data_IF_823249204994
#
_entry.id   IF_823249204994
#
_cell.length_a   1.000
_cell.length_b   1.000
_cell.length_c   1.000
_cell.angle_alpha   90.00
_cell.angle_beta   90.00
_cell.angle_gamma   90.00
#
_symmetry.space_group_name_H-M   'P 1'
#
loop_
_entity.id
_entity.type
_entity.pdbx_description
1 polymer ?
#
# COMPACT_ATOMS: atom_id res chain seq x y z
N UNK A 1 5.20 -1.61 20.63
CA UNK A 1 5.18 -0.55 20.78
C UNK A 1 3.75 0.16 20.20
N UNK A 2 2.86 0.46 20.08
CA UNK A 2 1.74 1.29 19.03
C UNK A 2 2.59 2.84 18.52
N UNK A 3 2.28 3.36 17.60
CA UNK A 3 2.88 4.73 17.54
C UNK A 3 1.37 5.68 17.14
N UNK A 4 1.42 6.69 17.89
CA UNK A 4 0.04 7.52 18.14
C UNK A 4 -0.14 7.67 16.23
N UNK A 5 -0.04 7.50 15.44
CA UNK A 5 0.06 7.55 13.97
C UNK A 5 -0.72 5.92 13.45
N UNK A 6 -0.62 4.81 14.32
CA UNK A 6 -1.70 4.16 14.19
C UNK A 6 -2.79 3.94 13.44
N UNK A 7 -3.58 4.93 14.01
CA UNK A 7 -4.63 5.36 12.96
C UNK A 7 -4.63 5.36 11.36
N UNK A 8 -4.17 6.91 11.10
CA UNK A 8 -4.15 6.95 10.11
C UNK A 8 -3.28 6.10 9.12
N UNK A 9 -2.30 5.14 9.89
CA UNK A 9 -1.13 3.98 8.81
C UNK A 9 -2.25 3.22 8.85
N UNK A 10 -3.40 2.96 9.56
CA UNK A 10 -3.95 1.73 9.42
C UNK A 10 -4.84 1.96 7.79
N UNK A 11 -5.55 2.84 8.23
CA UNK A 11 -6.29 4.23 6.78
C UNK A 11 -5.36 4.16 5.72
N UNK A 12 -4.40 4.14 5.87
CA UNK A 12 -3.44 4.33 4.67
C UNK A 12 -3.83 3.07 3.73
N UNK A 13 -2.99 2.37 4.93
CA UNK A 13 -3.10 0.60 4.39
C UNK A 13 -4.44 0.51 3.34
N UNK A 14 -5.42 0.57 4.36
CA UNK A 14 -6.83 0.53 3.73
C UNK A 14 -7.14 0.75 2.59
N UNK A 15 -7.10 1.87 2.14
CA UNK A 15 -6.89 3.47 0.80
C UNK A 15 -5.99 2.49 -0.22
N UNK A 16 -4.71 2.04 0.03
CA UNK A 16 -3.98 1.29 -0.88
C UNK A 16 -4.66 0.11 -1.42
N UNK A 17 -5.01 -1.00 -0.43
CA UNK A 17 -5.83 -2.43 -0.56
C UNK A 17 -7.09 -2.02 -1.27
N UNK A 18 -7.85 -0.63 -1.26
CA UNK A 18 -9.13 -0.41 -1.70
C UNK A 18 -8.51 0.04 -3.19
N UNK A 19 -8.02 0.75 -3.75
CA UNK A 19 -7.37 0.97 -4.66
C UNK A 19 -6.91 -0.29 -5.64
N UNK A 20 -5.94 -1.54 -5.36
CA UNK A 20 -5.46 -2.32 -5.68
C UNK A 20 -7.21 -3.23 -6.42
N UNK A 21 -7.49 -3.25 -5.24
CA UNK A 21 -8.98 -3.98 -5.59
C UNK A 21 -9.63 -3.74 -6.40
N UNK A 22 -9.86 -2.37 -6.83
CA UNK A 22 -10.78 -1.80 -7.74
C UNK A 22 -9.90 -2.28 -9.49
N UNK A 23 -9.03 -2.55 -9.11
CA UNK A 23 -8.16 -3.24 -10.19
C UNK A 23 -7.90 -4.45 -10.24
N UNK A 24 -8.30 -4.88 -11.50
CA UNK A 24 -8.17 -6.72 -12.03
C UNK A 24 -6.48 -6.95 -11.50
N UNK A 25 -5.80 -6.53 -10.62
CA UNK A 25 -4.50 -6.69 -10.01
C UNK A 25 -4.68 -7.85 -8.20
N UNK A 26 -4.02 -8.89 -8.44
CA UNK A 26 -3.68 -10.05 -7.58
C UNK A 26 -2.11 -9.24 -6.73
N UNK A 27 -2.19 -9.37 -5.49
CA UNK A 27 -1.33 -9.29 -4.46
C UNK A 27 0.42 -9.55 -5.49
N UNK A 28 0.27 -10.92 -6.20
CA UNK A 28 1.14 -11.90 -7.14
C UNK A 28 1.50 -10.73 -8.03
N UNK A 29 0.53 -10.07 -9.11
CA UNK A 29 1.11 -9.62 -9.76
C UNK A 29 1.42 -8.30 -9.72
N UNK A 30 0.98 -7.23 -8.89
CA UNK A 30 1.50 -6.19 -7.92
C UNK A 30 2.89 -6.53 -7.42
N UNK A 31 3.35 -7.27 -6.65
CA UNK A 31 4.82 -7.98 -6.84
C UNK A 31 5.60 -7.98 -7.12
N UNK A 32 4.86 -8.48 -8.40
CA UNK A 32 6.32 -8.59 -9.86
C UNK A 32 6.15 -7.45 -10.64
N UNK A 33 4.98 -6.20 -10.58
CA UNK A 33 5.52 -4.91 -11.24
C UNK A 33 6.26 -4.19 -10.25
N UNK A 34 6.24 -4.34 -8.65
CA UNK A 34 7.24 -3.96 -7.65
C UNK A 34 8.88 -4.44 -7.89
N UNK A 35 8.72 -5.90 -8.66
CA UNK A 35 10.33 -6.37 -8.68
C UNK A 35 10.45 -6.85 -7.18
N UNK A 36 9.43 -7.18 -6.40
CA UNK A 36 9.43 -7.38 -4.64
C UNK A 36 8.51 -8.89 -4.89
N UNK A 37 8.83 -10.05 -3.67
CA UNK A 37 8.14 -11.13 -3.38
C UNK A 37 6.88 -10.59 -2.89
N UNK A 38 5.93 -11.92 -3.27
CA UNK A 38 4.56 -11.45 -3.02
C UNK A 38 4.20 -11.30 -1.36
N UNK A 39 5.20 -11.92 -0.26
CA UNK A 39 5.36 -11.46 0.97
C UNK A 39 5.11 -10.26 0.92
N UNK A 40 6.15 -9.26 0.12
CA UNK A 40 6.26 -7.82 0.53
C UNK A 40 4.81 -7.44 0.44
N UNK A 41 4.16 -7.65 -0.27
CA UNK A 41 2.20 -6.90 -0.48
C UNK A 41 1.68 -7.65 0.24
N UNK A 42 1.59 -8.93 0.87
CA UNK A 42 0.78 -9.14 1.79
C UNK A 42 1.15 -9.04 3.04
N UNK A 43 2.37 -8.68 3.59
CA UNK A 43 2.87 -7.66 4.85
C UNK A 43 2.85 -6.99 5.13
N UNK A 44 3.20 -5.78 3.56
CA UNK A 44 1.62 -4.17 3.97
C UNK A 44 0.80 -4.27 4.14
N UNK A 45 0.10 -4.83 3.65
CA UNK A 45 -1.66 -5.60 3.69
C UNK A 45 -2.17 -5.23 4.59
N UNK A 46 -1.34 -6.19 5.22
CA UNK A 46 -1.72 -6.71 6.80
C UNK A 46 -1.34 -5.78 7.60
N UNK A 47 -0.15 -4.93 7.36
CA UNK A 47 0.43 -3.69 8.41
C UNK A 47 1.21 -4.90 9.16
N UNK A 48 2.00 -5.75 9.15
CA UNK A 48 3.23 -6.84 9.42
C UNK A 48 4.28 -6.18 9.15
N UNK A 49 4.40 -5.23 8.26
CA UNK A 49 5.77 -4.58 7.51
C UNK A 49 5.09 -2.83 7.65
N UNK A 50 6.06 -2.25 7.94
CA UNK A 50 5.87 -0.81 7.78
C UNK A 50 6.30 -0.87 6.06
N UNK A 51 5.88 0.05 5.32
CA UNK A 51 6.73 0.81 4.20
C UNK A 51 6.79 2.46 4.31
N UNK A 52 7.77 2.50 4.06
CA UNK A 52 8.30 4.12 3.50
C UNK A 52 7.53 4.64 2.67
N UNK A 53 8.10 6.21 2.21
CA UNK A 53 7.29 7.42 1.59
C UNK A 53 7.63 6.88 0.20
N UNK A 54 8.61 6.23 -0.02
CA UNK A 54 9.40 5.95 -1.71
C UNK A 54 8.36 4.57 -1.89
N UNK A 55 8.77 3.67 -0.94
CA UNK A 55 7.64 2.23 -1.30
C UNK A 55 6.11 2.62 -1.53
N UNK A 56 5.82 3.75 -0.82
CA UNK A 56 4.36 4.24 -0.92
C UNK A 56 3.71 4.58 -2.11
N UNK A 57 5.03 5.67 -2.80
CA UNK A 57 4.63 6.32 -3.81
C UNK A 57 4.82 5.61 -5.27
N UNK A 58 5.51 4.18 -5.17
CA UNK A 58 6.01 3.16 -6.25
C UNK A 58 4.90 2.36 -6.43
N UNK A 59 4.29 1.86 -5.04
CA UNK A 59 3.21 1.24 -4.97
C UNK A 59 1.71 2.03 -5.21
N UNK A 60 1.43 3.41 -5.29
CA UNK A 60 0.62 4.28 -5.96
C UNK A 60 0.60 4.06 -7.11
N UNK A 61 1.77 4.04 -7.88
CA UNK A 61 2.14 4.02 -9.34
C UNK A 61 2.04 2.49 -9.98
N UNK A 62 2.29 1.73 -9.77
CA UNK A 62 1.76 0.28 -9.76
C UNK A 62 0.51 0.23 -10.13
N UNK A 63 -0.57 -0.07 -8.84
CA UNK A 63 -1.89 0.80 -9.21
C UNK A 63 -2.66 1.91 -9.37
N UNK A 64 -1.66 2.81 -10.33
CA UNK A 64 -2.18 3.98 -11.07
C UNK A 64 -3.17 4.98 -10.32
N UNK A 65 -2.52 4.62 -8.67
CA UNK A 65 -3.78 5.94 -7.71
C UNK A 65 -2.79 7.09 -7.81
N UNK A 66 -3.59 7.92 -7.74
CA UNK A 66 -2.57 9.62 -6.85
C UNK A 66 -1.98 9.07 -5.67
N UNK A 67 -0.85 9.05 -5.29
CA UNK A 67 -0.52 9.39 -3.96
C UNK A 67 -0.66 10.76 -3.13
N UNK A 68 -1.09 12.07 -3.72
CA UNK A 68 -1.83 13.08 -2.89
C UNK A 68 -2.80 13.17 -2.64
N UNK A 69 -4.12 12.14 -3.23
CA UNK A 69 -5.32 11.80 -3.26
C UNK A 69 -5.59 10.82 -1.83
N UNK A 70 -4.79 9.94 -1.98
CA UNK A 70 -4.65 9.12 -0.90
C UNK A 70 -4.19 9.94 0.34
N UNK A 71 -3.22 10.50 0.46
CA UNK A 71 -2.53 11.42 1.26
C UNK A 71 -3.72 12.65 1.88
N UNK A 72 -4.41 12.98 1.52
CA UNK A 72 -5.18 14.33 1.48
C UNK A 72 -6.48 13.34 2.44
N UNK A 73 -6.92 12.09 2.08
CA UNK A 73 -7.82 11.00 2.66
C UNK A 73 -7.47 11.19 4.33
N UNK A 74 -6.42 11.37 4.83
CA UNK A 74 -5.43 10.48 6.00
C UNK A 74 -6.40 11.20 7.27
#
# INVERSE_FOLDING_TARGET
>A
MKSIFSDRYTKMLRLLITARKEKPLTQVELARQLKKPQSFVSKYELGERRIDVIEFMVICEAISADPCDIIRQL
#
